data_IF_223821436993
#
_entry.id   IF_223821436993
#
_cell.length_a   1.000
_cell.length_b   1.000
_cell.length_c   1.000
_cell.angle_alpha   90.00
_cell.angle_beta   90.00
_cell.angle_gamma   90.00
#
_symmetry.space_group_name_H-M   'P 1'
#
loop_
_entity.id
_entity.type
_entity.pdbx_description
1 polymer ?
#
# COMPACT_ATOMS: atom_id res chain seq x y z
N UNK A 1 3.92 0.98 -6.26
CA UNK A 1 3.46 1.08 -7.60
C UNK A 1 2.15 1.01 -7.99
N UNK A 2 1.22 1.90 -8.44
CA UNK A 2 -0.26 1.43 -8.59
C UNK A 2 -0.89 0.96 -9.73
N UNK A 3 -1.55 0.23 -9.25
CA UNK A 3 -2.32 -0.77 -10.67
C UNK A 3 -3.77 -0.45 -10.28
N UNK A 4 -3.95 0.17 -11.29
CA UNK A 4 -6.18 0.44 -11.60
C UNK A 4 -6.18 -0.63 -12.42
N UNK A 5 -7.70 -1.31 -11.82
CA UNK A 5 -8.42 -2.19 -12.83
C UNK A 5 -9.71 -2.02 -12.20
N UNK A 6 -10.38 -1.27 -13.20
CA UNK A 6 -11.62 -1.33 -12.81
C UNK A 6 -12.35 -0.75 -11.32
N UNK A 7 -12.98 -1.84 -10.57
CA UNK A 7 -13.38 -1.20 -9.19
C UNK A 7 -12.12 -1.62 -8.15
N UNK A 8 -11.01 -2.55 -8.54
CA UNK A 8 -9.72 -2.95 -8.07
C UNK A 8 -8.85 -1.95 -7.91
N UNK A 9 -8.11 -1.58 -6.69
CA UNK A 9 -6.75 -1.07 -7.02
C UNK A 9 -5.71 -1.02 -6.18
N UNK A 10 -4.50 -1.82 -7.05
CA UNK A 10 -3.75 -2.44 -6.64
C UNK A 10 -2.20 -1.97 -6.32
N UNK A 11 -1.66 -1.55 -4.80
CA UNK A 11 -0.64 -1.17 -4.45
C UNK A 11 0.11 -2.18 -4.28
N UNK A 12 1.45 -1.72 -4.63
CA UNK A 12 2.61 -2.78 -4.55
C UNK A 12 3.82 -1.96 -4.20
N UNK A 13 4.83 -1.86 -3.13
CA UNK A 13 5.45 -1.42 -2.64
C UNK A 13 6.56 -1.63 -3.09
N UNK A 14 7.36 -0.85 -4.05
CA UNK A 14 8.63 -1.73 -3.85
C UNK A 14 8.86 -2.68 -5.10
N UNK A 15 10.30 -3.35 -5.85
CA UNK A 15 10.17 -4.50 -6.78
C UNK A 15 10.96 -5.32 -5.68
N UNK A 16 11.14 -5.02 -4.57
CA UNK A 16 12.43 -5.63 -3.43
C UNK A 16 11.38 -6.45 -2.49
N UNK A 17 11.95 -7.75 -2.63
CA UNK A 17 11.48 -8.63 -1.52
C UNK A 17 11.59 -8.60 -0.46
N UNK A 18 13.32 -7.77 0.35
CA UNK A 18 13.78 -7.37 1.15
C UNK A 18 12.46 -6.77 2.39
N UNK A 19 11.49 -6.10 1.63
CA UNK A 19 10.81 -5.00 2.58
C UNK A 19 10.09 -6.21 3.98
N UNK A 20 9.89 -7.16 3.01
CA UNK A 20 9.17 -8.15 3.81
C UNK A 20 9.76 -9.26 4.74
N UNK A 21 11.25 -8.54 5.19
CA UNK A 21 12.11 -9.18 6.33
C UNK A 21 11.65 -8.49 7.64
N UNK A 22 11.62 -9.68 8.68
CA UNK A 22 11.05 -9.20 10.16
C UNK A 22 11.96 -7.87 10.84
N UNK A 23 12.98 -7.63 10.22
CA UNK A 23 13.42 -6.17 10.77
C UNK A 23 13.19 -5.36 9.69
N UNK A 24 12.95 -5.23 8.79
CA UNK A 24 12.25 -4.48 7.62
C UNK A 24 11.26 -5.06 6.82
N UNK A 25 10.02 -4.19 7.19
CA UNK A 25 9.10 -4.63 6.36
C UNK A 25 7.71 -3.44 6.74
N UNK A 26 6.82 -3.51 5.32
CA UNK A 26 5.76 -2.58 5.46
C UNK A 26 4.63 -2.92 6.89
N UNK A 27 4.27 -2.00 7.53
CA UNK A 27 3.29 -1.91 8.33
C UNK A 27 2.20 -2.07 8.06
N UNK A 28 2.21 -1.03 7.27
CA UNK A 28 0.45 -0.59 6.55
C UNK A 28 0.58 0.02 5.11
N UNK A 29 -0.67 -0.47 4.56
CA UNK A 29 -1.05 0.45 3.43
C UNK A 29 -2.13 1.62 3.61
N UNK A 30 -2.08 2.83 3.38
CA UNK A 30 -3.61 3.40 3.13
C UNK A 30 -3.53 3.97 1.40
N UNK A 31 -4.82 3.36 1.23
CA UNK A 31 -5.42 3.71 -0.29
C UNK A 31 -6.18 5.13 0.17
N UNK A 32 -5.85 6.31 -0.54
CA UNK A 32 -6.86 7.52 -0.36
C UNK A 32 -7.44 7.95 -2.08
N UNK A 33 -8.62 7.81 -1.96
CA UNK A 33 -9.62 7.79 -2.92
C UNK A 33 -10.50 9.69 -2.50
N UNK A 34 -11.20 9.54 -3.55
CA UNK A 34 -12.06 10.72 -3.47
C UNK A 34 -12.94 11.17 -2.20
N UNK A 35 -13.74 9.95 -1.65
CA UNK A 35 -14.67 10.23 -1.00
C UNK A 35 -14.09 9.53 0.44
N UNK A 36 -12.54 9.18 0.81
CA UNK A 36 -12.21 8.87 1.80
C UNK A 36 -10.84 8.10 1.76
N UNK A 37 -10.45 6.75 2.81
CA UNK A 37 -9.48 6.20 2.96
C UNK A 37 -9.86 4.41 2.81
N UNK A 38 -9.00 3.72 2.71
CA UNK A 38 -8.83 2.52 3.24
C UNK A 38 -7.60 2.29 3.47
N UNK A 39 -7.72 0.94 4.74
CA UNK A 39 -6.32 0.90 5.50
C UNK A 39 -5.97 -1.13 5.54
N UNK A 40 -4.83 -1.41 5.66
CA UNK A 40 -4.51 -2.69 5.49
C UNK A 40 -3.15 -2.75 6.47
N UNK A 41 -3.11 -3.57 7.11
CA UNK A 41 -2.13 -3.96 8.22
C UNK A 41 -1.34 -5.10 7.50
N UNK A 42 -0.10 -5.00 7.46
CA UNK A 42 0.51 -6.07 6.94
C UNK A 42 1.69 -6.41 7.53
N UNK A 43 1.86 -8.30 8.03
CA UNK A 43 2.85 -8.52 8.78
C UNK A 43 4.23 -8.89 8.37
N UNK A 44 5.50 -9.26 8.82
CA UNK A 44 6.65 -9.86 8.42
C UNK A 44 5.86 -10.80 7.70
N UNK A 45 7.08 -11.13 6.54
CA UNK A 45 6.91 -12.10 5.50
C UNK A 45 5.86 -11.79 4.49
N UNK A 46 5.00 -11.00 4.73
CA UNK A 46 3.73 -11.06 3.41
C UNK A 46 4.22 -9.72 3.21
N UNK A 47 4.07 -10.43 1.60
CA UNK A 47 4.51 -9.85 0.14
C UNK A 47 3.75 -8.08 0.68
N UNK A 48 4.58 -7.00 -0.07
CA UNK A 48 4.22 -5.98 0.39
C UNK A 48 3.34 -5.07 -0.44
N UNK A 49 2.33 -5.51 -0.50
CA UNK A 49 1.12 -5.43 -1.48
C UNK A 49 -0.16 -5.78 -0.45
N UNK A 50 -1.36 -4.54 -1.30
CA UNK A 50 -2.34 -4.82 -1.16
C UNK A 50 -3.77 -4.65 -1.92
N UNK A 51 -4.48 -4.99 -2.26
CA UNK A 51 -5.73 -4.90 -3.34
C UNK A 51 -6.79 -4.20 -2.49
N UNK A 52 -7.47 -3.44 -2.81
CA UNK A 52 -8.28 -2.60 -2.04
C UNK A 52 -10.03 -2.52 -2.96
N UNK A 53 -10.78 -2.44 -2.79
CA UNK A 53 -12.29 -2.44 -3.79
C UNK A 53 -12.67 -0.76 -3.61
N UNK A 54 -12.65 -0.14 -4.48
CA UNK A 54 -12.90 1.55 -4.57
C UNK A 54 -14.53 1.56 -5.40
N UNK A 55 -15.05 2.69 -5.02
CA UNK A 55 -16.16 2.78 -5.69
C UNK A 55 -16.50 4.73 -6.54
N UNK A 56 -15.25 5.23 -6.50
CA UNK A 56 -14.90 6.41 -6.56
C UNK A 56 -12.98 6.28 -7.45
N UNK A 57 -13.09 7.74 -7.46
CA UNK A 57 -11.31 7.71 -7.68
C UNK A 57 -10.27 7.58 -6.88
N UNK A 58 -9.15 6.65 -6.81
CA UNK A 58 -8.40 6.76 -6.35
C UNK A 58 -7.23 8.03 -6.95
N UNK A 59 -6.69 8.41 -5.44
CA UNK A 59 -5.91 9.29 -5.17
C UNK A 59 -4.46 9.55 -4.76
N UNK A 60 -4.27 8.77 -3.96
CA UNK A 60 -2.79 8.50 -3.53
C UNK A 60 -2.68 7.41 -2.62
N UNK A 61 -1.30 6.63 -2.93
CA UNK A 61 -1.11 5.57 -1.63
C UNK A 61 0.10 5.80 -1.07
N UNK A 62 -0.60 5.58 0.48
CA UNK A 62 0.79 5.91 1.62
C UNK A 62 1.33 4.33 2.36
N UNK A 63 2.46 4.46 2.95
CA UNK A 63 2.82 3.27 3.39
C UNK A 63 3.69 3.86 4.21
N UNK A 64 3.84 2.62 5.61
CA UNK A 64 4.79 2.85 6.44
C UNK A 64 5.65 1.45 6.75
N UNK A 65 6.93 2.15 6.92
CA UNK A 65 7.77 0.71 7.48
C UNK A 65 8.64 1.51 8.66
N UNK A 66 8.70 0.13 9.13
CA UNK A 66 9.17 -0.03 10.49
C UNK A 66 10.33 1.06 10.47
N UNK A 67 11.32 0.67 9.61
CA UNK A 67 12.82 1.63 9.71
C UNK A 67 13.05 2.67 8.93
N UNK A 68 12.21 2.73 7.72
CA UNK A 68 11.88 4.24 6.70
C UNK A 68 10.93 5.22 7.26
N UNK A 69 9.86 5.19 7.82
CA UNK A 69 9.25 5.45 8.52
C UNK A 69 8.21 5.65 6.88
N UNK A 70 7.39 7.04 6.63
CA UNK A 70 6.33 7.25 5.76
C UNK A 70 6.58 7.61 4.24
N UNK A 71 5.81 6.62 3.23
CA UNK A 71 6.19 6.67 2.34
C UNK A 71 4.72 7.26 1.54
N UNK A 72 4.76 7.78 0.15
CA UNK A 72 3.49 8.60 -0.36
C UNK A 72 3.95 8.32 -1.78
N UNK A 73 3.06 7.39 -2.23
CA UNK A 73 2.91 7.69 -4.28
C UNK A 73 1.36 8.20 -4.56
N UNK A 74 1.31 8.98 -5.85
CA UNK A 74 0.15 9.59 -6.47
C UNK A 74 -0.25 8.55 -7.35
N UNK A 75 -1.18 8.39 -7.88
CA UNK A 75 -2.11 7.95 -8.50
C UNK A 75 -1.91 8.87 -9.75
#
# INVERSE_FOLDING_TARGET
>A
MISVSGDEVKVEVGSVEHSSLPAHYVEWIVLVTESGFQMKWLKPGMKPEAIFKVTDRPVAAYEDRNLHGLWMAKV
#
